data_IF_971824547130
#
_entry.id   IF_971824547130
#
_cell.length_a   1.000
_cell.length_b   1.000
_cell.length_c   1.000
_cell.angle_alpha   90.00
_cell.angle_beta   90.00
_cell.angle_gamma   90.00
#
_symmetry.space_group_name_H-M   'P 1'
#
loop_
_entity.id
_entity.type
_entity.pdbx_description
1 polymer ?
#
# COMPACT_ATOMS: atom_id res chain seq x y z
N UNK A 1 7.32 6.68 -5.69
CA UNK A 1 6.07 6.57 -5.08
C UNK A 1 6.10 4.98 -4.19
N UNK A 2 5.68 3.95 -5.06
CA UNK A 2 6.28 2.45 -4.46
C UNK A 2 7.42 2.26 -3.79
N UNK A 3 8.79 2.49 -4.30
CA UNK A 3 9.56 2.60 -3.58
C UNK A 3 9.94 2.55 -1.82
N UNK A 4 9.00 3.67 -1.86
CA UNK A 4 9.44 4.42 -0.21
C UNK A 4 8.10 3.81 0.46
N UNK A 5 7.13 3.50 -0.05
CA UNK A 5 6.07 2.34 0.59
C UNK A 5 6.45 1.56 0.57
N UNK A 6 6.90 0.46 0.00
CA UNK A 6 7.72 -0.78 0.28
C UNK A 6 9.08 -0.70 0.90
N UNK A 7 9.73 0.23 1.20
CA UNK A 7 10.69 0.69 2.22
C UNK A 7 10.32 0.27 3.68
N UNK A 8 9.13 1.97 3.50
CA UNK A 8 8.66 1.90 5.06
C UNK A 8 7.87 0.58 5.46
N UNK A 9 7.46 -0.31 4.85
CA UNK A 9 6.93 -1.83 5.04
C UNK A 9 7.55 -2.54 5.48
N UNK A 10 8.58 -2.30 4.97
CA UNK A 10 10.48 -3.22 5.22
C UNK A 10 10.80 -3.41 6.61
N UNK A 11 10.55 -2.02 7.07
CA UNK A 11 10.93 -1.17 8.20
C UNK A 11 10.02 -1.84 9.07
N UNK A 12 9.10 -1.88 8.91
CA UNK A 12 7.69 -2.19 9.87
C UNK A 12 7.71 -3.63 10.48
N UNK A 13 7.98 -4.67 9.12
CA UNK A 13 8.57 -6.10 8.95
C UNK A 13 9.60 -6.22 10.23
N UNK A 14 10.91 -5.49 9.99
CA UNK A 14 12.15 -5.57 10.62
C UNK A 14 11.62 -4.98 12.38
N UNK A 15 10.74 -3.57 12.42
CA UNK A 15 10.72 -3.40 13.82
C UNK A 15 9.78 -4.91 14.31
N UNK A 16 8.86 -5.36 14.15
CA UNK A 16 7.89 -6.07 14.74
C UNK A 16 9.05 -7.58 15.02
N UNK A 17 9.72 -7.61 14.09
CA UNK A 17 10.73 -9.15 14.52
C UNK A 17 11.23 -8.42 15.36
N UNK A 18 12.21 -7.54 15.40
CA UNK A 18 12.95 -7.19 16.69
C UNK A 18 12.35 -7.22 17.98
N UNK A 19 11.48 -6.75 18.04
CA UNK A 19 10.38 -6.21 19.12
C UNK A 19 9.36 -8.13 19.62
N UNK A 20 9.09 -8.80 18.69
CA UNK A 20 8.68 -10.48 19.05
C UNK A 20 10.02 -11.11 19.75
N UNK A 21 11.66 -10.92 19.60
CA UNK A 21 12.71 -11.91 19.75
C UNK A 21 12.96 -10.92 21.00
N UNK A 22 12.85 -9.88 21.71
CA UNK A 22 12.86 -8.97 23.05
C UNK A 22 11.91 -9.40 23.90
N UNK A 23 12.41 -9.60 25.26
CA UNK A 23 11.75 -8.92 26.32
C UNK A 23 12.42 -8.18 26.64
N UNK A 24 11.97 -6.97 25.64
CA UNK A 24 12.51 -5.49 25.40
C UNK A 24 12.04 -5.13 26.74
N UNK A 25 12.71 -4.69 27.70
CA UNK A 25 12.30 -4.14 28.83
C UNK A 25 13.15 -2.65 28.71
N UNK A 26 12.18 -1.90 28.26
CA UNK A 26 12.49 -0.24 28.33
C UNK A 26 12.75 0.43 29.24
N UNK A 27 14.25 -0.22 29.75
CA UNK A 27 14.63 0.54 30.84
C UNK A 27 15.52 1.79 30.98
N UNK A 28 15.45 2.37 29.46
CA UNK A 28 16.20 3.63 28.47
C UNK A 28 16.50 4.13 27.75
N UNK A 29 15.49 3.33 26.69
CA UNK A 29 15.98 3.71 25.25
C UNK A 29 14.57 3.96 24.61
N UNK A 30 14.37 4.93 24.03
CA UNK A 30 12.81 5.83 23.78
C UNK A 30 12.47 5.42 22.26
N UNK A 31 11.11 5.34 22.00
CA UNK A 31 10.87 4.93 20.49
C UNK A 31 11.43 5.67 19.82
N UNK A 32 12.07 6.43 19.72
CA UNK A 32 13.05 7.17 18.78
C UNK A 32 14.62 6.43 17.91
N UNK A 33 14.95 6.26 19.22
CA UNK A 33 15.77 5.19 19.02
C UNK A 33 15.47 4.11 18.69
N UNK A 34 14.42 3.39 18.88
CA UNK A 34 14.25 1.79 17.87
C UNK A 34 13.85 2.48 16.41
N UNK A 35 13.23 3.84 16.06
CA UNK A 35 13.05 3.96 15.02
C UNK A 35 14.66 4.53 14.21
N UNK A 36 15.09 4.74 14.82
CA UNK A 36 16.60 5.16 14.28
C UNK A 36 17.54 3.77 13.84
N UNK A 37 17.61 2.59 15.07
CA UNK A 37 18.29 1.74 14.67
C UNK A 37 17.28 0.43 13.45
N UNK A 38 16.19 0.49 13.41
CA UNK A 38 15.30 -0.08 12.67
C UNK A 38 15.76 0.47 11.33
N UNK A 39 15.30 2.01 11.04
CA UNK A 39 15.93 2.65 9.89
C UNK A 39 17.50 1.92 9.28
N UNK A 40 18.19 2.61 10.14
CA UNK A 40 19.98 1.97 9.73
C UNK A 40 19.75 0.62 9.37
N UNK A 41 19.24 -0.36 10.10
CA UNK A 41 19.15 -2.03 9.72
C UNK A 41 18.40 -2.21 8.14
N UNK A 42 17.60 -1.41 7.92
CA UNK A 42 16.39 -1.48 6.79
C UNK A 42 17.42 -0.80 5.65
N UNK A 43 18.07 0.38 5.53
CA UNK A 43 18.79 1.30 5.06
C UNK A 43 20.09 -0.12 3.86
N UNK A 44 20.74 -0.58 5.37
CA UNK A 44 21.72 -1.03 5.23
C UNK A 44 21.15 -2.93 4.05
N UNK A 45 20.42 -2.98 4.47
CA UNK A 45 19.75 -4.59 4.08
C UNK A 45 18.84 -3.92 2.70
N UNK A 46 17.89 -3.19 2.62
CA UNK A 46 17.27 -2.58 1.35
C UNK A 46 17.74 -3.25 0.20
N UNK A 47 18.93 -1.98 -0.41
CA UNK A 47 19.61 -2.27 -0.97
C UNK A 47 20.05 -3.30 -1.54
N UNK A 48 20.32 -4.55 -1.05
CA UNK A 48 21.19 -5.72 -1.04
C UNK A 48 19.51 -6.98 -1.80
N UNK A 49 18.13 -6.98 -1.17
CA UNK A 49 17.20 -6.96 -2.14
C UNK A 49 16.78 -7.14 -3.72
N UNK A 50 16.94 -8.09 -4.24
CA UNK A 50 16.19 -8.00 -6.33
C UNK A 50 15.09 -7.14 -5.88
N UNK A 51 15.46 -6.47 -7.07
CA UNK A 51 14.10 -5.49 -7.76
C UNK A 51 12.63 -6.46 -7.21
N UNK A 52 12.63 -7.65 -7.82
CA UNK A 52 11.68 -8.02 -7.70
C UNK A 52 10.89 -8.54 -6.15
N UNK A 53 11.91 -8.39 -5.54
CA UNK A 53 11.09 -8.89 -3.78
C UNK A 53 10.45 -6.80 -3.76
N UNK A 54 11.68 -5.96 -3.73
CA UNK A 54 11.34 -4.66 -3.24
C UNK A 54 10.06 -3.84 -4.32
N UNK A 55 9.58 -4.63 -5.58
CA UNK A 55 8.61 -4.10 -6.06
C UNK A 55 7.48 -5.11 -6.52
N UNK A 56 7.19 -6.19 -5.51
CA UNK A 56 6.53 -7.38 -5.02
C UNK A 56 5.05 -6.96 -4.82
N UNK A 57 4.26 -7.21 -5.74
CA UNK A 57 2.55 -7.09 -5.45
C UNK A 57 1.74 -8.22 -5.63
N UNK A 58 0.18 -8.42 -5.10
CA UNK A 58 -0.30 -9.21 -4.99
C UNK A 58 -0.43 -9.89 -6.40
N UNK A 59 -0.35 -9.45 -8.03
CA UNK A 59 0.37 -9.94 -9.12
C UNK A 59 1.25 -10.49 -9.38
N UNK A 60 2.39 -10.11 -8.90
CA UNK A 60 3.69 -10.51 -9.10
C UNK A 60 4.68 -11.88 -8.05
N UNK A 61 3.45 -11.69 -7.02
CA UNK A 61 4.37 -12.83 -5.96
C UNK A 61 4.70 -14.28 -6.41
N UNK A 62 3.59 -14.89 -7.47
CA UNK A 62 4.08 -16.05 -7.13
C UNK A 62 5.37 -16.32 -8.81
N UNK A 63 5.74 -15.13 -8.75
CA UNK A 63 6.87 -15.18 -9.78
C UNK A 63 7.74 -14.79 -9.61
N UNK A 64 7.78 -14.74 -8.02
CA UNK A 64 9.08 -14.24 -6.80
C UNK A 64 9.80 -15.66 -6.93
N UNK A 65 11.45 -15.58 -6.86
CA UNK A 65 12.47 -16.67 -6.25
C UNK A 65 12.03 -17.08 -4.85
N UNK A 66 12.19 -18.28 -4.46
CA UNK A 66 12.31 -18.88 -3.67
C UNK A 66 13.27 -18.38 -2.44
N UNK A 67 12.22 -17.51 -1.32
CA UNK A 67 12.88 -16.74 -0.49
C UNK A 67 14.53 -17.13 0.14
N UNK A 68 14.23 -18.35 0.71
CA UNK A 68 15.23 -19.11 1.05
C UNK A 68 16.79 -19.84 0.02
N UNK A 69 16.39 -19.47 -1.02
CA UNK A 69 17.25 -19.23 -1.99
C UNK A 69 17.53 -18.25 -2.88
N UNK A 70 17.40 -17.07 -2.34
CA UNK A 70 18.23 -15.44 -2.38
C UNK A 70 19.41 -15.31 -1.95
N UNK A 71 20.30 -14.94 -2.65
CA UNK A 71 21.84 -14.63 -2.58
C UNK A 71 21.40 -12.92 -2.11
N UNK A 72 22.11 -12.97 -0.76
CA UNK A 72 22.07 -11.92 0.01
C UNK A 72 23.83 -11.51 0.13
N UNK A 73 24.59 -11.76 -0.80
CA UNK A 73 25.74 -11.64 -1.11
C UNK A 73 26.38 -10.04 -0.89
N UNK A 74 25.32 -9.15 -1.13
CA UNK A 74 25.34 -7.68 -0.99
C UNK A 74 25.27 -6.62 -0.21
N UNK A 75 24.58 -7.89 1.12
CA UNK A 75 24.31 -6.87 2.48
C UNK A 75 25.80 -7.05 2.96
N UNK A 76 25.89 -5.70 3.47
CA UNK A 76 26.87 -5.36 4.35
C UNK A 76 27.06 -6.00 5.38
N UNK A 77 28.50 -6.10 5.73
CA UNK A 77 28.65 -7.00 6.89
C UNK A 77 27.80 -5.80 8.56
N UNK A 78 28.21 -4.62 8.24
CA UNK A 78 27.46 -3.80 9.32
C UNK A 78 26.14 -4.64 9.51
N UNK A 79 25.58 -5.23 8.69
CA UNK A 79 24.03 -5.37 9.39
C UNK A 79 24.23 -6.73 10.52
N UNK A 80 24.21 -7.65 9.87
CA UNK A 80 25.00 -8.74 10.66
C UNK A 80 25.84 -8.16 12.20
N UNK A 81 27.09 -7.59 12.10
CA UNK A 81 27.67 -7.28 12.99
C UNK A 81 27.11 -6.48 13.96
N UNK A 82 25.85 -5.72 13.09
CA UNK A 82 25.08 -4.86 14.07
C UNK A 82 23.67 -5.80 15.19
N UNK A 83 23.35 -6.53 14.30
CA UNK A 83 22.62 -7.58 15.46
C UNK A 83 23.37 -8.52 15.98
N UNK A 84 24.17 -9.03 16.04
CA UNK A 84 25.11 -10.03 16.48
C UNK A 84 25.21 -8.61 18.00
N UNK A 85 26.02 -7.56 17.67
CA UNK A 85 26.27 -7.01 19.30
C UNK A 85 25.20 -6.61 19.96
N UNK A 86 24.16 -6.50 19.74
CA UNK A 86 22.79 -6.60 19.99
C UNK A 86 21.83 -7.35 20.50
N UNK A 87 22.59 -8.89 20.00
CA UNK A 87 22.11 -9.99 20.74
C UNK A 87 21.04 -10.49 19.89
N UNK A 88 20.39 -10.16 19.18
CA UNK A 88 19.37 -10.60 18.28
C UNK A 88 19.62 -11.71 17.10
N UNK A 89 20.97 -11.71 17.00
CA UNK A 89 21.97 -12.91 16.18
C UNK A 89 23.21 -13.58 16.80
N UNK A 90 23.21 -14.64 16.57
CA UNK A 90 24.31 -15.45 17.27
C UNK A 90 25.93 -15.56 16.27
N UNK A 91 25.68 -15.24 15.29
CA UNK A 91 26.34 -15.25 14.38
C UNK A 91 26.24 -14.18 12.80
N UNK A 92 27.11 -14.14 11.62
CA UNK A 92 26.15 -13.65 10.46
C UNK A 92 25.41 -14.40 9.77
N UNK A 93 25.58 -16.15 9.76
CA UNK A 93 24.26 -17.25 9.03
C UNK A 93 22.88 -16.57 9.83
N UNK A 94 23.18 -16.69 11.29
CA UNK A 94 21.54 -16.55 11.74
C UNK A 94 21.18 -15.33 11.60
N UNK A 95 22.05 -14.21 11.52
CA UNK A 95 21.55 -12.86 10.85
C UNK A 95 20.80 -12.93 9.60
N UNK A 96 21.81 -13.39 8.66
CA UNK A 96 21.18 -13.70 7.23
C UNK A 96 19.56 -14.39 7.31
N UNK A 97 19.81 -15.76 8.26
CA UNK A 97 18.37 -15.89 8.41
C UNK A 97 17.37 -15.13 8.84
N UNK A 98 17.58 -14.62 9.47
CA UNK A 98 16.60 -13.27 10.29
C UNK A 98 16.13 -12.37 9.37
N UNK A 99 17.42 -12.07 8.47
CA UNK A 99 16.83 -11.42 7.16
C UNK A 99 15.84 -12.01 6.57
N UNK A 100 16.04 -13.13 5.88
CA UNK A 100 15.25 -14.24 5.16
C UNK A 100 13.58 -14.49 5.69
N UNK A 101 13.77 -14.80 6.86
CA UNK A 101 12.24 -14.33 7.73
C UNK A 101 11.62 -13.10 7.80
N UNK A 102 12.16 -12.30 7.89
CA UNK A 102 11.55 -10.18 7.95
C UNK A 102 11.41 -10.82 5.79
N UNK A 103 11.98 -10.62 5.16
CA UNK A 103 11.46 -10.95 3.55
C UNK A 103 10.16 -11.09 3.46
N UNK A 104 10.30 -13.05 4.21
CA UNK A 104 9.14 -13.66 4.18
C UNK A 104 7.60 -12.96 4.33
N UNK A 105 8.09 -12.02 5.88
CA UNK A 105 7.12 -11.49 6.40
C UNK A 105 6.41 -10.35 5.09
N UNK A 106 7.62 -9.24 5.26
CA UNK A 106 7.36 -8.63 4.31
C UNK A 106 6.56 -8.79 2.69
N UNK A 107 7.47 -9.65 2.46
CA UNK A 107 6.79 -10.46 1.08
C UNK A 107 5.30 -10.81 1.12
N UNK A 108 4.70 -11.28 2.19
CA UNK A 108 3.59 -11.73 2.43
C UNK A 108 2.46 -10.24 2.74
N UNK A 109 2.89 -9.14 3.62
CA UNK A 109 2.23 -8.02 3.60
C UNK A 109 2.46 -7.21 2.43
N UNK A 110 3.01 -7.07 1.45
CA UNK A 110 3.43 -6.35 0.88
C UNK A 110 2.47 -6.61 -0.81
N UNK A 111 1.96 -8.26 -0.77
CA UNK A 111 1.56 -9.12 -2.18
C UNK A 111 0.18 -9.33 -0.78
N UNK A 112 -0.32 -8.98 -0.26
CA UNK A 112 -1.74 -9.03 0.38
C UNK A 112 -2.81 -9.07 -0.80
N UNK A 113 -3.74 -10.02 -0.37
CA UNK A 113 -5.15 -9.78 -1.50
C UNK A 113 -5.49 -8.32 -1.34
N UNK A 114 -6.12 -7.81 -2.12
CA UNK A 114 -6.78 -6.42 -2.52
C UNK A 114 -7.54 -6.68 -1.57
N UNK A 115 -8.22 -5.45 -1.13
CA UNK A 115 -9.69 -5.68 -0.33
C UNK A 115 -10.86 -6.34 -1.03
N UNK A 116 -11.15 -6.84 -0.45
CA UNK A 116 -12.88 -7.42 -0.86
C UNK A 116 -13.59 -5.97 -0.92
N UNK A 117 -13.71 -5.70 -2.11
CA UNK A 117 -14.23 -3.93 -2.74
C UNK A 117 -15.27 -3.60 -2.07
N UNK A 118 -16.61 -4.41 -1.84
CA UNK A 118 -17.72 -4.69 -1.25
C UNK A 118 -17.86 -4.26 0.11
N UNK A 119 -16.74 -4.42 0.67
CA UNK A 119 -16.99 -4.72 2.52
C UNK A 119 -16.04 -3.24 2.63
N UNK A 120 -15.42 -2.72 1.75
CA UNK A 120 -14.73 -1.08 1.71
C UNK A 120 -15.58 0.45 2.11
N UNK A 121 -16.98 -0.03 2.69
CA UNK A 121 -17.65 0.53 2.51
C UNK A 121 -17.70 1.85 3.97
N UNK A 122 -17.30 3.02 3.51
CA UNK A 122 -16.81 4.37 4.05
C UNK A 122 -18.51 4.59 4.80
N UNK A 123 -18.19 5.48 6.09
CA UNK A 123 -19.67 6.22 6.61
C UNK A 123 -19.36 7.68 5.70
N UNK A 124 -18.78 8.06 5.02
CA UNK A 124 -18.94 9.30 4.00
C UNK A 124 -18.51 9.13 3.14
N UNK A 125 -18.98 10.29 2.17
CA UNK A 125 -18.78 9.72 1.40
C UNK A 125 -16.92 10.62 0.40
N UNK A 126 -16.38 9.35 -0.02
CA UNK A 126 -14.82 9.64 -0.28
C UNK A 126 -14.57 10.95 -1.47
N UNK A 127 -15.24 11.51 -1.98
CA UNK A 127 -15.08 13.32 -2.92
C UNK A 127 -15.51 14.15 -2.09
N UNK A 128 -16.54 14.17 -0.65
CA UNK A 128 -17.15 14.98 -0.70
C UNK A 128 -16.95 15.07 0.70
N UNK A 129 -17.34 14.11 1.49
CA UNK A 129 -16.58 14.02 3.08
C UNK A 129 -18.34 14.06 3.85
N UNK A 130 -19.51 14.18 3.33
CA UNK A 130 -20.53 14.22 3.66
C UNK A 130 -20.91 12.70 4.00
N UNK A 131 -21.76 12.86 5.51
CA UNK A 131 -22.34 11.59 5.56
C UNK A 131 -23.41 11.51 5.14
N UNK A 132 -23.92 11.14 4.19
CA UNK A 132 -24.97 11.11 3.19
C UNK A 132 -25.41 9.15 2.80
N UNK A 133 -26.52 9.05 2.51
CA UNK A 133 -26.25 7.24 1.32
C UNK A 133 -25.40 7.64 0.14
N UNK A 134 -24.49 6.43 0.51
CA UNK A 134 -23.35 6.38 -0.56
C UNK A 134 -24.18 5.24 -1.56
N UNK A 135 -23.69 5.30 -3.04
CA UNK A 135 -23.90 4.62 -3.94
C UNK A 135 -22.29 3.53 -3.83
N UNK A 136 -22.34 2.72 -4.73
CA UNK A 136 -21.48 1.44 -4.99
C UNK A 136 -20.97 2.09 -6.56
N UNK A 137 -19.72 2.90 -6.85
CA UNK A 137 -19.07 3.02 -8.15
C UNK A 137 -17.57 2.67 -8.46
N UNK A 138 -18.03 2.06 -9.38
CA UNK A 138 -16.32 1.24 -10.22
C UNK A 138 -15.39 2.27 -10.45
N UNK A 139 -14.27 2.22 -10.21
CA UNK A 139 -13.65 3.33 -10.39
C UNK A 139 -12.66 3.01 -11.98
N UNK A 140 -12.68 1.62 -11.76
CA UNK A 140 -12.45 0.92 -13.92
C UNK A 140 -14.27 0.62 -14.13
N UNK A 141 -14.81 1.37 -14.88
CA UNK A 141 -16.33 1.44 -15.41
C UNK A 141 -16.00 -0.47 -15.94
N UNK A 142 -16.80 -1.48 -15.06
CA UNK A 142 -17.05 -2.76 -16.11
C UNK A 142 -17.28 -3.09 -17.85
N UNK A 143 -17.45 -1.89 -18.20
CA UNK A 143 -17.52 -1.97 -19.72
C UNK A 143 -16.40 -2.42 -20.30
N UNK A 144 -14.78 -1.29 -19.79
CA UNK A 144 -13.55 -1.52 -20.17
C UNK A 144 -13.28 -2.45 -19.74
N UNK A 145 -13.34 -3.33 -18.75
CA UNK A 145 -12.51 -4.87 -18.15
C UNK A 145 -11.53 -5.19 -19.33
N UNK A 146 -12.10 -5.77 -20.56
CA UNK A 146 -11.73 -6.52 -21.31
C UNK A 146 -10.83 -5.75 -22.33
N UNK A 147 -10.95 -4.34 -22.65
CA UNK A 147 -9.71 -3.39 -22.61
C UNK A 147 -8.65 -2.96 -21.96
N UNK A 148 -8.74 -2.77 -20.78
CA UNK A 148 -8.01 -2.40 -19.77
C UNK A 148 -7.12 -4.07 -19.32
N UNK A 149 -7.83 -5.14 -19.35
CA UNK A 149 -6.67 -6.18 -19.34
C UNK A 149 -5.78 -6.56 -20.93
N UNK A 150 -6.46 -6.23 -22.01
CA UNK A 150 -5.89 -6.49 -23.47
C UNK A 150 -5.00 -5.79 -23.67
N UNK A 151 -5.01 -4.41 -23.12
CA UNK A 151 -4.18 -3.07 -23.15
C UNK A 151 -3.03 -3.25 -22.00
N UNK A 152 -3.39 -4.11 -20.93
CA UNK A 152 -2.11 -4.25 -19.92
C UNK A 152 -1.81 -2.40 -18.81
N UNK A 153 -3.19 -2.00 -18.90
CA UNK A 153 -3.49 -0.72 -18.29
C UNK A 153 -3.43 -1.28 -16.92
N UNK A 154 -3.99 -2.19 -16.27
CA UNK A 154 -4.65 -2.06 -15.15
C UNK A 154 -4.14 -4.30 -14.72
N UNK A 155 -4.19 -4.38 -13.78
CA UNK A 155 -4.33 -6.06 -13.24
C UNK A 155 -5.56 -6.38 -13.18
N UNK A 156 -5.87 -7.60 -12.93
CA UNK A 156 -7.25 -8.03 -12.65
C UNK A 156 -7.53 -7.69 -11.21
N UNK A 157 -6.60 -8.07 -10.54
CA UNK A 157 -7.01 -7.37 -9.29
C UNK A 157 -7.37 -6.11 -8.81
N UNK A 158 -7.25 -5.24 -9.53
CA UNK A 158 -7.72 -3.98 -9.75
C UNK A 158 -9.14 -3.65 -10.43
N UNK A 159 -9.39 -4.05 -11.02
CA UNK A 159 -10.62 -4.28 -12.11
C UNK A 159 -12.04 -4.23 -11.03
N UNK A 160 -12.44 -4.41 -9.98
CA UNK A 160 -13.16 -4.45 -9.20
C UNK A 160 -12.97 -2.90 -8.33
N UNK A 161 -11.69 -2.54 -8.28
CA UNK A 161 -11.82 -1.26 -7.16
C UNK A 161 -13.06 -0.41 -7.21
N UNK A 162 -13.50 0.27 -6.30
CA UNK A 162 -15.12 0.68 -6.30
C UNK A 162 -14.67 2.47 -4.99
N UNK A 163 -15.11 2.97 -5.46
CA UNK A 163 -15.40 4.32 -4.16
C UNK A 163 -16.68 4.53 -3.88
N UNK A 164 -17.00 4.62 -2.68
CA UNK A 164 -18.71 4.94 -2.27
C UNK A 164 -18.57 6.39 -1.67
N UNK A 165 -19.26 7.14 -3.28
CA UNK A 165 -19.61 8.45 -3.06
C UNK A 165 -21.23 8.34 -3.25
N UNK A 166 -22.09 9.92 -2.72
CA UNK A 166 -23.01 10.14 -2.82
C UNK A 166 -23.30 9.79 -4.10
N UNK A 167 -24.63 10.42 -4.45
CA UNK A 167 -25.59 10.22 -6.27
C UNK A 167 -25.02 11.26 -6.96
N UNK A 168 -24.84 12.44 -5.80
CA UNK A 168 -24.25 13.76 -6.52
C UNK A 168 -22.61 13.41 -7.35
N UNK A 169 -21.98 13.24 -6.37
CA UNK A 169 -20.53 12.98 -6.92
C UNK A 169 -20.28 12.06 -7.61
N UNK A 170 -21.59 10.97 -7.60
CA UNK A 170 -21.46 10.19 -8.78
C UNK A 170 -21.93 10.84 -10.42
N UNK A 171 -22.96 11.01 -10.52
CA UNK A 171 -23.47 12.11 -11.39
C UNK A 171 -22.32 12.76 -11.89
N UNK A 172 -21.20 14.12 -10.93
CA UNK A 172 -20.25 13.96 -11.49
C UNK A 172 -18.89 13.90 -12.03
N UNK A 173 -18.68 12.15 -11.44
CA UNK A 173 -17.85 11.28 -12.16
C UNK A 173 -17.63 11.07 -13.51
N UNK A 174 -18.97 10.37 -13.60
CA UNK A 174 -19.76 10.46 -15.24
C UNK A 174 -19.81 11.75 -16.12
N UNK A 175 -19.73 12.41 -15.69
CA UNK A 175 -20.20 13.87 -16.11
C UNK A 175 -18.30 14.54 -16.41
N UNK A 176 -17.42 14.73 -15.84
CA UNK A 176 -15.80 14.84 -16.06
C UNK A 176 -15.27 13.99 -16.81
N UNK A 177 -15.29 12.89 -16.42
CA UNK A 177 -14.67 11.57 -17.33
C UNK A 177 -15.26 10.65 -17.69
N UNK A 178 -15.08 9.75 -18.97
CA UNK A 178 -16.35 8.74 -19.59
C UNK A 178 -15.37 7.73 -19.94
N UNK A 179 -15.85 6.49 -19.38
CA UNK A 179 -15.46 5.38 -19.91
C UNK A 179 -13.89 4.85 -20.04
N UNK A 180 -13.19 4.94 -21.08
CA UNK A 180 -11.47 4.99 -21.47
C UNK A 180 -10.66 5.95 -20.36
N UNK A 181 -11.47 6.70 -20.32
CA UNK A 181 -10.56 8.03 -19.58
C UNK A 181 -10.55 7.68 -18.26
N UNK A 182 -11.83 7.37 -17.66
CA UNK A 182 -12.30 7.12 -16.35
C UNK A 182 -10.91 5.83 -16.27
N UNK A 183 -11.14 5.01 -16.84
CA UNK A 183 -10.12 3.52 -16.86
C UNK A 183 -8.50 3.92 -16.87
N UNK A 184 -8.43 5.15 -17.55
CA UNK A 184 -6.68 4.96 -17.96
C UNK A 184 -6.12 6.26 -16.86
N UNK A 185 -6.77 6.93 -16.64
CA UNK A 185 -6.39 8.77 -16.44
C UNK A 185 -7.21 8.50 -14.87
N UNK A 186 -7.76 7.68 -14.14
CA UNK A 186 -9.07 8.52 -13.13
C UNK A 186 -9.05 7.52 -12.45
N UNK A 187 -8.47 6.22 -12.27
CA UNK A 187 -8.97 4.39 -11.83
C UNK A 187 -8.62 4.22 -10.37
N UNK A 188 -8.35 5.79 -9.50
CA UNK A 188 -8.63 5.36 -8.04
C UNK A 188 -9.25 6.98 -7.38
N UNK A 189 -9.59 6.87 -6.31
CA UNK A 189 -9.86 8.16 -5.69
C UNK A 189 -9.53 9.50 -5.57
N UNK A 190 -7.63 8.92 -5.37
CA UNK A 190 -6.85 9.94 -5.18
C UNK A 190 -6.58 10.57 -6.81
N UNK A 191 -6.44 9.74 -8.21
CA UNK A 191 -6.62 10.35 -9.47
C UNK A 191 -7.71 11.07 -9.17
N UNK A 192 -9.22 11.06 -8.99
CA UNK A 192 -10.21 11.62 -9.13
C UNK A 192 -9.94 12.95 -8.19
N UNK A 193 -9.65 13.01 -7.07
CA UNK A 193 -9.08 14.24 -6.67
C UNK A 193 -8.02 15.12 -6.77
N UNK A 194 -7.39 14.32 -7.46
CA UNK A 194 -6.04 15.19 -8.03
C UNK A 194 -6.79 16.20 -9.27
N UNK A 195 -7.88 16.01 -9.67
CA UNK A 195 -8.47 16.97 -11.33
C UNK A 195 -9.16 18.28 -10.41
N UNK A 196 -8.79 19.57 -10.84
CA UNK A 196 -9.35 20.72 -10.33
C UNK A 196 -10.94 20.57 -10.61
N UNK A 197 -11.37 20.44 -11.44
CA UNK A 197 -13.23 20.02 -11.52
C UNK A 197 -14.02 19.35 -10.41
N UNK A 198 -13.16 18.36 -10.02
CA UNK A 198 -13.81 17.55 -8.97
C UNK A 198 -13.03 18.17 -7.96
N UNK A 199 -12.16 18.56 -7.29
CA UNK A 199 -11.76 19.63 -6.73
C UNK A 199 -12.58 20.89 -6.47
N UNK A 200 -13.12 21.45 -7.26
CA UNK A 200 -13.92 22.72 -7.64
C UNK A 200 -15.32 21.99 -7.21
N UNK A 201 -16.03 21.30 -7.39
CA UNK A 201 -17.03 20.27 -7.25
C UNK A 201 -17.27 20.21 -5.67
N UNK A 202 -16.20 19.54 -4.95
CA UNK A 202 -15.88 18.78 -3.47
C UNK A 202 -16.32 20.04 -2.54
N UNK A 203 -15.63 21.68 -3.04
CA UNK A 203 -15.62 22.26 -2.28
C UNK A 203 -17.35 23.13 -2.22
N UNK A 204 -18.00 22.89 -3.30
CA UNK A 204 -19.44 23.22 -3.71
C UNK A 204 -20.34 22.44 -2.95
N UNK A 205 -19.83 21.00 -3.02
CA UNK A 205 -20.93 20.01 -2.73
C UNK A 205 -20.87 19.67 -0.73
N UNK A 206 -19.44 19.49 -0.51
CA UNK A 206 -19.49 19.36 0.67
C UNK A 206 -19.83 20.31 1.66
N UNK A 207 -20.56 21.77 1.45
CA UNK A 207 -21.29 22.53 1.86
C UNK A 207 -23.19 21.86 2.05
N UNK A 208 -23.15 21.24 0.98
CA UNK A 208 -25.03 20.96 0.45
C UNK A 208 -25.20 20.25 1.52
N UNK A 209 -26.60 20.77 1.99
CA UNK A 209 -27.28 20.12 3.23
C UNK A 209 -27.92 18.89 2.31
N UNK A 210 -28.19 17.67 3.14
CA UNK A 210 -29.14 16.73 2.59
C UNK A 210 -30.37 16.49 3.20
N UNK A 211 -31.05 15.94 2.45
CA UNK A 211 -32.38 15.81 2.79
C UNK A 211 -33.48 17.43 2.68
N UNK A 212 -32.93 18.38 2.23
CA UNK A 212 -33.81 19.27 1.94
C UNK A 212 -33.93 19.65 0.24
N UNK A 213 -35.59 18.78 0.16
CA UNK A 213 -36.36 19.04 -0.84
C UNK A 213 -35.99 20.89 -1.16
N UNK A 214 -35.46 21.03 -2.90
CA UNK A 214 -35.73 22.61 -3.56
C UNK A 214 -36.58 22.33 -4.07
N UNK A 215 -37.66 23.18 -3.45
CA UNK A 215 -39.15 23.47 -4.15
C UNK A 215 -38.85 24.37 -5.59
#
# INVERSE_FOLDING_TARGET
MGDVQHFGLFKDCLARRILSRQDYTPADSTESDLDDFVTFLATESWSALPQSIREVTYDTKDSLPEIDTLLLDSTPASFSDTLTAYGLSEDAESALHFLKRTIEVYVSDASAPPPVWSSTRTTECEICERQVPLTYHHLIPRATHAKVLKRKWHSESMLNSVAWICRPCHNVVHSVARGEDLAQNYYTVELLLAREDIQKWRRYAAKQRYGVRRG
#
